data_IF_770931693762
#
_entry.id   IF_770931693762
#
_cell.length_a   1.000
_cell.length_b   1.000
_cell.length_c   1.000
_cell.angle_alpha   90.00
_cell.angle_beta   90.00
_cell.angle_gamma   90.00
#
_symmetry.space_group_name_H-M   'P 1'
#
loop_
_entity.id
_entity.type
_entity.pdbx_description
1 polymer ?
#
# COMPACT_ATOMS: atom_id res chain seq x y z
N UNK A 1 -49.50 -29.42 -29.88
CA UNK A 1 -49.96 -28.21 -28.49
C UNK A 1 -51.43 -28.06 -30.50
N UNK A 2 -50.99 -27.25 -30.90
CA UNK A 2 -51.72 -26.92 -32.07
C UNK A 2 -52.80 -28.35 -32.58
N UNK A 3 -52.16 -29.38 -32.88
CA UNK A 3 -53.25 -30.29 -33.43
C UNK A 3 -54.29 -31.05 -32.76
N UNK A 4 -53.54 -30.83 -30.83
CA UNK A 4 -54.76 -31.51 -30.46
C UNK A 4 -56.15 -30.25 -29.91
N UNK A 5 -55.82 -28.75 -30.36
CA UNK A 5 -56.28 -28.06 -30.35
C UNK A 5 -57.65 -28.03 -31.42
N UNK A 6 -57.15 -28.64 -32.70
CA UNK A 6 -57.87 -28.82 -33.92
C UNK A 6 -59.10 -29.68 -33.27
N UNK A 7 -58.32 -31.11 -33.02
CA UNK A 7 -58.90 -32.40 -32.70
C UNK A 7 -60.13 -31.92 -31.89
N UNK A 8 -59.57 -31.43 -30.44
CA UNK A 8 -61.17 -30.49 -29.90
C UNK A 8 -62.33 -29.73 -29.82
N UNK A 9 -61.85 -28.92 -31.49
CA UNK A 9 -62.75 -28.26 -32.40
C UNK A 9 -63.94 -28.92 -33.04
N UNK A 10 -63.07 -30.43 -33.95
CA UNK A 10 -63.87 -31.21 -34.23
C UNK A 10 -64.84 -31.74 -33.54
N UNK A 11 -64.32 -32.62 -31.95
CA UNK A 11 -64.98 -33.52 -31.30
C UNK A 11 -66.36 -32.70 -30.41
N UNK A 12 -66.26 -31.37 -30.85
CA UNK A 12 -67.29 -30.31 -30.16
C UNK A 12 -67.00 -30.20 -28.52
N UNK A 13 -66.31 -30.69 -28.06
CA UNK A 13 -65.67 -30.77 -26.60
C UNK A 13 -64.95 -29.78 -26.60
N UNK A 14 -64.93 -28.72 -25.97
CA UNK A 14 -63.80 -27.79 -25.75
C UNK A 14 -63.38 -28.21 -24.68
N UNK A 15 -61.90 -28.69 -24.58
CA UNK A 15 -61.04 -29.20 -23.59
C UNK A 15 -60.55 -28.09 -23.10
N UNK A 16 -60.55 -28.21 -21.82
CA UNK A 16 -60.01 -26.66 -20.60
C UNK A 16 -58.64 -26.92 -20.68
N UNK A 17 -57.93 -25.74 -20.57
CA UNK A 17 -56.05 -25.89 -20.76
C UNK A 17 -55.72 -27.06 -19.81
N UNK A 18 -56.20 -27.35 -18.43
CA UNK A 18 -55.86 -28.25 -18.06
C UNK A 18 -55.86 -29.89 -18.64
N UNK A 19 -56.96 -30.03 -18.85
CA UNK A 19 -57.08 -31.42 -19.85
C UNK A 19 -56.32 -31.14 -20.91
N UNK A 20 -56.19 -30.52 -21.95
CA UNK A 20 -54.56 -30.48 -23.28
C UNK A 20 -53.32 -30.91 -22.13
N UNK A 21 -53.39 -30.45 -21.26
CA UNK A 21 -51.73 -30.45 -20.98
C UNK A 21 -51.88 -32.24 -20.12
N UNK A 22 -52.99 -32.21 -19.50
CA UNK A 22 -52.63 -34.09 -18.73
C UNK A 22 -52.86 -35.06 -20.42
N UNK A 23 -53.40 -34.97 -21.42
CA UNK A 23 -53.51 -35.78 -22.78
C UNK A 23 -52.02 -35.25 -23.38
N UNK A 24 -51.71 -34.19 -23.72
CA UNK A 24 -49.96 -33.91 -23.86
C UNK A 24 -48.56 -34.57 -23.71
N UNK A 25 -48.82 -34.51 -21.95
CA UNK A 25 -47.94 -34.65 -21.02
C UNK A 25 -47.80 -35.91 -20.22
N UNK A 26 -49.07 -36.11 -19.69
CA UNK A 26 -49.20 -37.51 -19.35
C UNK A 26 -49.96 -37.40 -18.10
N UNK A 27 -50.63 -38.05 -17.41
CA UNK A 27 -51.36 -37.95 -15.72
C UNK A 27 -50.43 -37.69 -14.71
N UNK A 28 -49.43 -38.19 -14.93
CA UNK A 28 -48.74 -38.37 -13.59
C UNK A 28 -47.35 -37.29 -13.13
N UNK A 29 -47.30 -36.31 -14.05
CA UNK A 29 -46.15 -35.40 -13.95
C UNK A 29 -46.70 -33.94 -13.17
N UNK A 30 -46.07 -33.63 -12.31
CA UNK A 30 -47.05 -32.43 -11.49
C UNK A 30 -46.32 -31.27 -12.54
N UNK A 31 -45.95 -30.96 -13.58
CA UNK A 31 -45.77 -30.15 -14.45
C UNK A 31 -47.28 -28.72 -14.23
N UNK A 32 -48.11 -29.34 -14.34
CA UNK A 32 -49.71 -28.64 -14.12
C UNK A 32 -49.66 -27.61 -12.63
N UNK A 33 -48.57 -27.98 -11.99
CA UNK A 33 -48.81 -27.08 -10.79
C UNK A 33 -47.97 -25.36 -11.14
N UNK A 34 -47.35 -25.15 -12.26
CA UNK A 34 -46.96 -24.28 -12.75
C UNK A 34 -48.31 -23.42 -13.92
N UNK A 35 -49.46 -24.10 -13.25
CA UNK A 35 -50.39 -23.19 -14.13
C UNK A 35 -51.57 -22.37 -13.29
N UNK A 36 -50.96 -22.86 -12.04
CA UNK A 36 -51.72 -22.70 -10.86
C UNK A 36 -53.16 -23.29 -10.24
N UNK A 37 -53.73 -24.28 -11.04
CA UNK A 37 -54.77 -25.04 -10.75
C UNK A 37 -54.51 -26.62 -9.78
N UNK A 38 -53.11 -26.48 -9.32
CA UNK A 38 -52.44 -27.28 -8.18
C UNK A 38 -53.36 -27.23 -6.93
N UNK A 39 -52.95 -28.11 -6.21
CA UNK A 39 -53.21 -27.89 -4.59
C UNK A 39 -51.86 -26.77 -4.31
N UNK A 40 -52.44 -25.81 -3.68
CA UNK A 40 -51.50 -24.95 -3.01
C UNK A 40 -50.56 -25.32 -2.56
N UNK A 41 -49.19 -25.31 -2.52
CA UNK A 41 -47.91 -26.39 -1.69
C UNK A 41 -48.36 -25.87 -0.31
N UNK A 42 -48.49 -26.92 0.26
CA UNK A 42 -48.45 -26.37 1.96
C UNK A 42 -47.21 -25.57 2.39
N UNK A 43 -47.96 -24.55 2.57
CA UNK A 43 -46.44 -23.16 2.74
C UNK A 43 -46.09 -24.07 4.42
N UNK A 44 -44.64 -24.31 4.23
CA UNK A 44 -43.96 -25.11 5.03
C UNK A 44 -43.77 -23.87 5.94
N UNK A 45 -44.76 -23.74 7.55
CA UNK A 45 -44.16 -22.74 8.72
C UNK A 45 -42.92 -23.46 8.74
N UNK A 46 -41.57 -22.09 8.29
CA UNK A 46 -40.71 -21.75 8.25
C UNK A 46 -40.42 -22.04 10.34
N UNK A 47 -40.30 -23.12 10.68
CA UNK A 47 -39.85 -23.36 12.01
C UNK A 47 -38.43 -22.34 12.23
N UNK A 48 -38.35 -22.24 12.79
CA UNK A 48 -36.90 -21.10 13.07
C UNK A 48 -36.03 -22.48 13.62
N UNK A 49 -34.66 -22.82 12.21
CA UNK A 49 -34.28 -23.46 12.75
C UNK A 49 -33.18 -23.14 13.48
N UNK A 50 -33.40 -24.19 14.36
CA UNK A 50 -31.55 -24.03 15.51
C UNK A 50 -30.43 -23.69 14.98
N UNK A 51 -30.43 -23.49 13.32
CA UNK A 51 -29.01 -23.26 12.66
C UNK A 51 -28.58 -21.94 12.30
N UNK A 52 -30.35 -21.54 12.65
CA UNK A 52 -30.17 -19.74 12.63
C UNK A 52 -28.88 -19.22 13.75
N UNK A 53 -29.64 -19.49 14.65
CA UNK A 53 -28.55 -18.81 15.90
C UNK A 53 -26.99 -18.79 16.22
N UNK A 54 -26.70 -20.91 16.34
CA UNK A 54 -25.31 -20.70 15.85
C UNK A 54 -24.80 -19.63 14.81
N UNK A 55 -25.26 -19.77 13.29
CA UNK A 55 -24.57 -18.75 12.37
C UNK A 55 -24.32 -17.54 12.75
N UNK A 56 -25.60 -16.65 13.36
CA UNK A 56 -25.63 -15.49 14.17
C UNK A 56 -23.87 -15.47 15.03
N UNK A 57 -24.06 -15.78 16.07
CA UNK A 57 -22.81 -16.07 17.19
C UNK A 57 -21.50 -16.30 16.14
N UNK A 58 -21.52 -17.08 15.00
CA UNK A 58 -20.26 -17.27 14.30
C UNK A 58 -19.70 -16.18 13.33
N UNK A 59 -20.75 -15.31 12.82
CA UNK A 59 -20.69 -14.07 12.28
C UNK A 59 -20.64 -13.02 13.74
N UNK A 60 -20.51 -12.25 14.53
CA UNK A 60 -20.52 -11.74 15.58
C UNK A 60 -18.94 -12.20 16.28
N UNK A 61 -18.65 -13.54 16.20
CA UNK A 61 -16.76 -13.89 16.58
C UNK A 61 -16.00 -13.19 15.17
N UNK A 62 -16.66 -13.56 14.42
CA UNK A 62 -15.20 -13.43 12.69
C UNK A 62 -15.11 -11.55 12.77
N UNK A 63 -16.69 -10.91 12.69
CA UNK A 63 -16.59 -9.71 13.04
C UNK A 63 -15.85 -8.77 14.09
N UNK A 64 -15.46 -9.04 15.74
CA UNK A 64 -14.73 -9.11 16.74
C UNK A 64 -13.66 -9.02 16.38
N UNK A 65 -13.09 -10.19 15.60
CA UNK A 65 -11.59 -11.04 14.89
C UNK A 65 -10.95 -9.78 13.86
N UNK A 66 -12.19 -9.37 13.01
CA UNK A 66 -11.97 -8.59 12.11
C UNK A 66 -11.94 -7.18 12.89
N UNK A 67 -12.52 -6.84 13.60
CA UNK A 67 -11.89 -5.32 13.70
C UNK A 67 -10.42 -5.56 14.90
N UNK A 68 -10.48 -6.37 15.72
CA UNK A 68 -8.92 -6.59 16.52
C UNK A 68 -7.67 -6.58 15.33
N UNK A 69 -7.90 -7.51 14.10
CA UNK A 69 -6.50 -7.33 13.03
C UNK A 69 -6.85 -6.04 12.51
N UNK A 70 -7.84 -5.21 12.20
CA UNK A 70 -7.96 -3.82 11.60
C UNK A 70 -6.89 -2.90 12.51
N UNK A 71 -7.51 -3.21 13.71
CA UNK A 71 -6.39 -2.00 14.72
C UNK A 71 -5.43 -2.21 14.93
N UNK A 72 -4.46 -4.02 15.39
CA UNK A 72 -3.51 -3.93 15.10
C UNK A 72 -2.47 -3.54 13.86
N UNK A 73 -3.42 -3.89 12.36
CA UNK A 73 -2.05 -3.13 11.50
C UNK A 73 -2.31 -1.97 11.57
N UNK A 74 -2.92 -0.85 12.32
CA UNK A 74 -3.10 -0.01 12.38
C UNK A 74 -2.09 0.72 13.66
N UNK A 75 -2.44 -0.16 14.35
CA UNK A 75 -0.52 0.02 15.45
C UNK A 75 0.74 -0.21 14.60
N UNK A 76 0.55 -0.66 14.24
CA UNK A 76 1.58 -1.80 13.21
C UNK A 76 2.40 -0.96 12.27
N UNK A 77 1.03 -0.59 11.78
CA UNK A 77 1.52 1.22 10.90
C UNK A 77 2.00 2.22 11.44
N UNK A 78 1.41 2.44 12.71
CA UNK A 78 1.75 3.80 13.06
C UNK A 78 2.69 3.92 13.94
N UNK A 79 3.34 2.06 14.40
CA UNK A 79 4.49 2.28 15.34
C UNK A 79 5.98 2.54 14.28
N UNK A 80 5.68 1.38 12.86
CA UNK A 80 6.78 1.89 11.57
C UNK A 80 6.82 3.04 11.63
N UNK A 81 5.65 4.34 11.19
CA UNK A 81 5.87 5.38 11.35
C UNK A 81 7.00 6.13 11.96
N UNK A 82 6.64 6.11 13.19
CA UNK A 82 6.96 6.75 14.81
C UNK A 82 8.67 6.82 14.32
N UNK A 83 8.92 4.76 13.93
CA UNK A 83 10.52 4.61 14.18
C UNK A 83 11.31 5.25 13.22
N UNK A 84 10.49 5.29 11.71
CA UNK A 84 10.60 5.61 10.60
C UNK A 84 11.17 7.21 10.84
N UNK A 85 10.28 8.30 11.65
CA UNK A 85 10.70 9.44 12.08
C UNK A 85 11.64 9.95 12.58
N UNK A 86 11.67 8.80 14.03
CA UNK A 86 12.77 9.27 15.05
C UNK A 86 14.28 9.17 14.13
N UNK A 87 14.70 7.78 13.76
CA UNK A 87 15.37 7.65 13.00
C UNK A 87 16.16 8.23 12.00
N UNK A 88 14.66 9.19 11.20
CA UNK A 88 15.18 10.68 10.27
C UNK A 88 15.18 11.81 10.88
N UNK A 89 14.78 11.77 12.31
CA UNK A 89 15.56 12.85 13.42
C UNK A 89 16.83 12.63 13.65
N UNK A 90 17.09 11.51 14.02
CA UNK A 90 18.23 10.95 14.17
C UNK A 90 19.51 11.51 13.40
N UNK A 91 19.54 10.92 11.97
CA UNK A 91 20.19 11.15 10.91
C UNK A 91 20.78 12.98 10.98
N UNK A 92 19.43 13.74 10.82
CA UNK A 92 19.30 15.06 11.06
C UNK A 92 20.17 15.87 11.66
N UNK A 93 20.07 15.65 13.09
CA UNK A 93 20.93 15.79 14.18
C UNK A 93 22.52 15.76 13.71
N UNK A 94 22.96 14.11 13.40
CA UNK A 94 24.29 13.47 13.77
C UNK A 94 24.45 14.57 12.03
N UNK A 95 23.92 14.80 10.99
CA UNK A 95 24.57 15.45 9.80
C UNK A 95 24.67 17.17 10.24
N UNK A 96 23.85 17.45 11.13
CA UNK A 96 24.03 18.57 11.51
C UNK A 96 25.00 19.41 12.33
N UNK A 97 25.68 18.02 13.18
CA UNK A 97 26.93 18.04 14.18
C UNK A 97 27.92 18.10 13.27
N UNK A 98 28.19 16.91 12.99
CA UNK A 98 29.47 16.89 11.39
C UNK A 98 29.44 18.08 10.87
N UNK A 99 28.65 18.76 9.90
CA UNK A 99 28.46 19.89 9.25
C UNK A 99 29.18 21.13 10.27
N UNK A 100 28.88 21.42 11.83
CA UNK A 100 29.27 22.32 12.16
C UNK A 100 30.70 21.71 12.78
N UNK A 101 31.13 20.39 13.03
CA UNK A 101 32.79 20.23 12.95
C UNK A 101 33.23 20.35 11.78
N UNK A 102 32.86 20.11 10.69
CA UNK A 102 33.61 20.59 9.52
C UNK A 102 34.06 21.60 9.44
N UNK A 103 32.94 22.85 9.91
CA UNK A 103 32.89 24.09 9.25
C UNK A 103 34.24 24.75 10.19
N UNK A 104 34.34 23.89 11.98
CA UNK A 104 35.20 24.49 12.85
C UNK A 104 36.66 23.89 12.18
N UNK A 105 37.11 22.90 11.58
CA UNK A 105 38.06 22.39 11.14
C UNK A 105 38.48 22.85 9.53
N UNK A 106 37.04 23.48 8.87
CA UNK A 106 38.17 24.15 7.85
C UNK A 106 38.28 25.39 8.03
N UNK A 107 37.44 26.30 9.10
CA UNK A 107 38.06 27.45 10.15
C UNK A 107 39.11 27.20 10.07
N UNK A 108 40.21 26.28 11.29
CA UNK A 108 41.10 25.77 11.82
C UNK A 108 42.04 25.97 10.75
N UNK A 109 41.70 25.07 9.64
CA UNK A 109 42.66 24.78 8.46
C UNK A 109 43.12 26.10 7.83
N UNK A 110 42.73 26.71 7.90
CA UNK A 110 42.18 28.62 6.66
C UNK A 110 42.99 29.12 7.75
N UNK A 111 43.57 29.26 9.05
CA UNK A 111 44.46 29.93 9.50
C UNK A 111 45.16 29.21 10.05
N UNK A 112 45.40 27.72 9.85
CA UNK A 112 46.83 27.67 9.98
C UNK A 112 47.53 27.70 8.47
N UNK A 113 46.93 27.62 7.65
CA UNK A 113 46.98 27.97 6.23
C UNK A 113 48.10 29.39 5.93
N UNK A 114 47.18 30.68 6.49
CA UNK A 114 47.45 31.68 6.16
C UNK A 114 48.60 31.90 6.98
N UNK A 115 49.08 30.87 8.25
CA UNK A 115 50.30 31.51 9.47
C UNK A 115 51.07 30.36 8.44
N UNK A 116 51.14 29.93 8.20
CA UNK A 116 52.31 28.91 7.25
C UNK A 116 52.61 29.80 5.76
N UNK A 117 51.91 30.42 5.42
CA UNK A 117 52.03 31.38 4.38
C UNK A 117 52.92 32.55 4.65
N UNK A 118 52.42 33.53 5.86
CA UNK A 118 53.05 34.52 6.47
C UNK A 118 54.92 33.61 6.70
N UNK A 119 54.76 32.84 6.99
CA UNK A 119 55.98 32.33 7.76
C UNK A 119 57.36 32.13 6.11
N UNK A 120 56.24 31.39 5.53
CA UNK A 120 57.51 31.69 3.95
C UNK A 120 57.78 32.89 3.49
N UNK A 121 56.87 33.73 3.44
CA UNK A 121 56.85 35.12 2.81
C UNK A 121 58.12 35.52 3.44
N UNK A 122 58.30 35.76 4.85
CA UNK A 122 59.55 36.54 5.70
C UNK A 122 60.59 35.65 5.71
N UNK A 123 60.61 34.51 5.62
CA UNK A 123 61.96 33.84 5.16
C UNK A 123 62.50 33.90 3.63
N UNK A 124 61.61 34.20 3.02
CA UNK A 124 62.30 34.93 1.13
C UNK A 124 62.81 36.19 1.23
N UNK A 125 61.75 36.91 2.08
CA UNK A 125 62.44 38.69 2.03
C UNK A 125 63.81 38.63 2.80
N UNK A 126 64.15 37.61 3.69
CA UNK A 126 65.11 37.71 5.07
C UNK A 126 66.57 37.60 4.46
N UNK A 127 66.15 36.61 3.31
CA UNK A 127 67.65 35.87 2.44
C UNK A 127 68.50 36.69 1.23
N UNK A 128 67.52 38.01 1.25
CA UNK A 128 68.21 39.43 0.49
C UNK A 128 68.61 40.27 0.62
N UNK A 129 69.26 40.66 1.80
CA UNK A 129 70.32 41.53 1.99
C UNK A 129 71.49 41.33 2.83
N UNK A 130 72.66 40.63 2.15
CA UNK A 130 73.86 40.91 2.29
C UNK A 130 74.47 40.22 1.57
N UNK A 131 75.37 40.62 0.42
CA UNK A 131 76.16 40.53 -0.14
C UNK A 131 76.67 41.31 -1.14
N UNK A 132 76.89 42.64 -1.11
CA UNK A 132 77.65 43.28 -2.00
C UNK A 132 78.88 44.01 -1.57
N UNK A 133 79.94 43.20 -0.92
CA UNK A 133 81.20 43.70 -0.16
C UNK A 133 82.22 43.55 -1.05
N UNK A 134 82.88 44.62 -1.62
CA UNK A 134 83.96 44.96 -2.42
C UNK A 134 84.50 44.90 -3.77
N UNK A 135 84.34 46.11 -4.24
CA UNK A 135 85.03 45.99 -5.47
C UNK A 135 86.37 46.12 -5.15
N UNK A 136 87.10 45.30 -4.70
CA UNK A 136 88.98 45.63 -5.18
C UNK A 136 89.59 45.66 -6.68
N UNK A 137 90.41 46.58 -6.81
CA UNK A 137 90.81 46.32 -8.07
C UNK A 137 91.96 45.60 -8.34
N UNK A 138 92.38 44.95 -9.52
CA UNK A 138 93.37 44.35 -9.75
C UNK A 138 93.70 44.99 -11.40
N UNK A 139 94.43 45.59 -11.42
CA UNK A 139 95.07 46.13 -12.77
C UNK A 139 96.72 45.10 -13.42
N UNK A 140 96.45 45.25 -14.22
CA UNK A 140 97.96 45.13 -15.43
C UNK A 140 98.17 43.83 -15.48
N UNK A 141 97.73 43.15 -16.92
CA UNK A 141 98.53 42.21 -17.75
C UNK A 141 99.39 43.20 -19.02
N UNK A 142 100.82 42.58 -19.08
CA UNK A 142 102.01 43.21 -19.28
C UNK A 142 101.90 42.37 -21.17
#
# INVERSE_FOLDING_TARGET
MLSLQEESFQSGVQLTSEEMSRQALGKRKRYILGFGDGPKPSSSSSTPSHVSQDHVGKLQKLKVEMEEMKIEREMEREELRRQLEQERREREEEKKEREEEQKQIAHLTSLVTEFLKGKTQTHKSSIHHDGAMYSTGGTNTR
#
